data_IF_850425353095
#
_entry.id   IF_850425353095
#
_cell.length_a   1.000
_cell.length_b   1.000
_cell.length_c   1.000
_cell.angle_alpha   90.00
_cell.angle_beta   90.00
_cell.angle_gamma   90.00
#
_symmetry.space_group_name_H-M   'P 1'
#
loop_
_entity.id
_entity.type
_entity.pdbx_description
1 polymer ?
#
# COMPACT_ATOMS: atom_id res chain seq x y z
N UNK A 1 -0.07 -16.21 5.86
CA UNK A 1 -0.42 -14.65 4.79
C UNK A 1 -0.03 -13.56 5.57
N UNK A 2 0.19 -12.16 5.30
CA UNK A 2 0.78 -11.32 6.02
C UNK A 2 0.29 -9.97 4.91
N UNK A 3 0.21 -8.96 5.71
CA UNK A 3 -0.41 -7.98 5.77
C UNK A 3 0.77 -6.85 5.55
N UNK A 4 0.86 -5.86 4.43
CA UNK A 4 1.83 -5.36 4.35
C UNK A 4 1.29 -3.36 4.17
N UNK A 5 1.34 -2.74 5.40
CA UNK A 5 0.36 -1.85 5.50
C UNK A 5 1.54 -0.39 5.22
N UNK A 6 0.94 0.70 4.56
CA UNK A 6 1.87 2.05 4.22
C UNK A 6 0.88 3.60 3.93
N UNK A 7 1.36 4.19 5.11
CA UNK A 7 0.67 5.33 4.91
C UNK A 7 1.25 6.45 4.85
N UNK A 8 -0.04 7.48 3.99
CA UNK A 8 0.91 8.61 3.16
C UNK A 8 -0.54 9.53 3.23
N UNK A 9 0.20 11.08 3.34
CA UNK A 9 -0.74 12.27 3.45
C UNK A 9 -0.89 13.26 2.14
N UNK A 10 -2.04 13.20 1.71
CA UNK A 10 -2.51 14.31 0.70
C UNK A 10 -3.08 15.57 1.05
N UNK A 11 -3.05 16.08 0.75
CA UNK A 11 -3.86 17.45 0.36
C UNK A 11 -4.83 16.83 -0.23
N UNK A 12 -6.30 17.57 0.41
CA UNK A 12 -7.69 16.93 0.28
C UNK A 12 -8.34 17.19 -1.67
N UNK A 13 -7.21 18.75 -2.26
CA UNK A 13 -7.87 19.08 -3.57
C UNK A 13 -6.82 18.00 -4.18
N UNK A 14 -6.10 17.16 -3.69
CA UNK A 14 -4.72 16.54 -4.72
C UNK A 14 -5.81 14.82 -4.82
N UNK A 15 -6.81 14.97 -4.09
CA UNK A 15 -7.03 13.35 -3.64
C UNK A 15 -7.14 12.34 -4.82
N UNK A 16 -8.07 13.03 -6.17
CA UNK A 16 -8.18 12.27 -7.19
C UNK A 16 -7.07 12.63 -8.15
N UNK A 17 -6.52 13.05 -8.31
CA UNK A 17 -5.50 13.51 -8.82
C UNK A 17 -4.43 12.12 -8.64
N UNK A 18 -4.07 11.84 -7.23
CA UNK A 18 -2.86 10.91 -6.52
C UNK A 18 -3.60 9.59 -6.66
N UNK A 19 -4.96 8.92 -6.64
CA UNK A 19 -5.40 8.14 -6.49
C UNK A 19 -5.28 7.70 -8.17
N UNK A 20 -5.78 8.68 -9.58
CA UNK A 20 -5.26 8.13 -10.38
C UNK A 20 -3.58 7.81 -10.86
N UNK A 21 -3.04 8.45 -10.45
CA UNK A 21 -1.26 7.86 -10.29
C UNK A 21 -0.85 6.81 -9.84
N UNK A 22 -1.67 6.72 -8.64
CA UNK A 22 -1.34 5.07 -7.52
C UNK A 22 -1.79 4.05 -9.05
N UNK A 23 -3.17 4.55 -9.35
CA UNK A 23 -3.65 3.22 -10.54
C UNK A 23 -2.31 3.00 -11.60
N UNK A 24 -2.19 4.02 -11.68
CA UNK A 24 -1.01 4.13 -12.79
C UNK A 24 0.56 3.43 -12.81
N UNK A 25 1.06 3.33 -11.52
CA UNK A 25 2.15 3.55 -10.73
C UNK A 25 1.97 1.56 -9.77
N UNK A 26 1.68 2.27 -8.34
CA UNK A 26 2.45 1.31 -7.41
C UNK A 26 1.00 0.39 -7.15
N UNK A 27 -0.32 0.60 -7.47
CA UNK A 27 -1.30 -0.51 -8.01
C UNK A 27 -1.23 -0.96 -8.85
N UNK A 28 -0.66 -0.46 -9.95
CA UNK A 28 -0.57 -1.56 -10.91
C UNK A 28 0.19 -2.83 -10.81
N UNK A 29 1.47 -2.11 -10.26
CA UNK A 29 2.42 -3.38 -10.23
C UNK A 29 2.08 -4.06 -8.95
N UNK A 30 1.37 -3.95 -8.41
CA UNK A 30 1.29 -4.93 -6.50
C UNK A 30 0.38 -6.63 -7.53
N UNK A 31 -0.52 -6.55 -8.62
CA UNK A 31 -0.90 -7.14 -9.37
C UNK A 31 -0.25 -8.29 -10.38
N UNK A 32 1.48 -8.06 -10.22
CA UNK A 32 2.19 -8.29 -11.32
C UNK A 32 2.81 -9.62 -10.62
N UNK A 33 3.00 -9.44 -9.26
CA UNK A 33 4.12 -10.19 -8.62
C UNK A 33 3.54 -11.10 -8.09
N UNK A 34 4.32 -12.29 -8.14
CA UNK A 34 3.86 -13.61 -7.78
C UNK A 34 3.70 -13.50 -6.18
N UNK A 35 2.48 -13.91 -5.70
CA UNK A 35 2.32 -14.48 -4.08
C UNK A 35 2.04 -12.76 -3.44
N UNK A 36 1.01 -11.93 -4.20
CA UNK A 36 0.34 -11.19 -4.15
C UNK A 36 -1.26 -11.87 -4.22
N UNK A 37 -1.60 -11.60 -2.43
CA UNK A 37 -3.25 -12.40 -2.93
C UNK A 37 -4.61 -11.03 -3.08
N UNK A 38 -4.12 -9.61 -2.92
CA UNK A 38 -5.07 -8.74 -3.08
C UNK A 38 -4.18 -7.27 -2.53
N UNK A 39 -4.98 -6.29 -3.23
CA UNK A 39 -4.70 -4.89 -2.58
C UNK A 39 -6.15 -3.92 -2.01
N UNK A 40 -5.65 -3.48 -1.38
CA UNK A 40 -7.28 -2.42 -1.00
C UNK A 40 -6.33 -1.18 -0.87
N UNK A 41 -6.93 -0.04 -1.31
CA UNK A 41 -6.53 1.42 -1.22
C UNK A 41 -7.59 2.19 -0.33
N UNK A 42 -7.32 2.64 0.90
CA UNK A 42 -7.91 3.06 1.72
C UNK A 42 -7.90 4.48 2.27
N UNK A 43 -9.01 5.16 2.03
CA UNK A 43 -8.66 6.08 2.59
C UNK A 43 -9.25 7.39 3.81
N UNK A 44 -9.55 7.88 4.73
CA UNK A 44 -9.68 8.76 5.61
C UNK A 44 -9.53 10.17 5.21
N UNK A 45 -10.35 10.68 5.64
CA UNK A 45 -10.85 12.48 5.63
C UNK A 45 -10.57 12.80 6.52
N UNK A 46 -9.69 13.69 6.79
CA UNK A 46 -8.61 14.75 7.43
C UNK A 46 -9.36 16.28 8.03
N UNK A 47 -10.09 16.81 6.93
CA UNK A 47 -10.58 17.97 7.01
C UNK A 47 -9.89 18.47 5.47
N UNK A 48 -8.88 19.41 6.15
CA UNK A 48 -7.91 19.92 5.02
C UNK A 48 -7.00 18.79 4.10
N UNK A 49 -6.95 17.86 4.79
CA UNK A 49 -6.02 16.46 4.30
C UNK A 49 -6.84 15.45 4.44
N UNK A 50 -6.25 14.20 3.36
CA UNK A 50 -6.78 12.52 3.42
C UNK A 50 -5.67 11.76 3.81
N UNK A 51 -5.84 11.00 4.40
CA UNK A 51 -4.21 9.63 4.77
C UNK A 51 -5.28 8.78 4.03
N UNK A 52 -3.79 7.81 3.27
CA UNK A 52 -4.37 7.01 2.63
C UNK A 52 -3.62 5.68 3.31
N UNK A 53 -3.97 4.84 3.19
CA UNK A 53 -3.55 3.59 3.54
C UNK A 53 -3.38 2.47 2.56
N UNK A 54 -2.37 1.85 2.11
CA UNK A 54 -2.69 0.72 1.14
C UNK A 54 -1.94 -0.24 2.05
N UNK A 55 -2.61 -0.97 1.81
CA UNK A 55 -3.27 -2.82 2.46
C UNK A 55 -3.11 -3.98 1.24
N UNK A 56 -1.87 -4.29 1.33
CA UNK A 56 -1.66 -5.61 0.94
C UNK A 56 -1.21 -7.24 1.23
N UNK A 57 -1.54 -8.20 0.35
CA UNK A 57 -1.97 -9.35 1.50
C UNK A 57 -0.66 -10.35 0.12
N UNK A 58 0.05 -10.62 1.54
CA UNK A 58 1.21 -11.80 0.85
C UNK A 58 1.28 -12.99 1.08
N UNK A 59 1.58 -13.93 0.58
CA UNK A 59 1.98 -15.46 0.71
C UNK A 59 2.94 -15.54 1.73
N UNK A 60 4.09 -14.93 1.53
CA UNK A 60 5.24 -14.65 1.88
C UNK A 60 5.88 -13.68 2.05
N UNK A 61 7.11 -13.29 3.17
CA UNK A 61 8.19 -12.66 3.12
C UNK A 61 8.41 -12.32 1.47
N UNK A 62 9.11 -13.86 1.05
CA UNK A 62 9.81 -13.69 0.25
C UNK A 62 9.04 -13.04 -1.63
N UNK A 63 8.00 -12.84 -1.12
CA UNK A 63 6.89 -12.42 -2.27
C UNK A 63 7.22 -11.09 -1.85
N UNK A 64 6.80 -10.66 -1.01
CA UNK A 64 7.44 -9.23 -1.00
C UNK A 64 8.28 -8.64 -1.04
N UNK A 65 9.89 -9.08 -1.02
CA UNK A 65 10.71 -9.04 -1.28
C UNK A 65 10.98 -8.71 -2.78
N UNK A 66 10.30 -9.44 -3.74
CA UNK A 66 10.03 -9.51 -5.33
C UNK A 66 9.38 -8.04 -5.49
N UNK A 67 8.96 -7.49 -5.22
CA UNK A 67 7.70 -6.24 -4.77
C UNK A 67 8.75 -5.25 -4.46
N UNK A 68 9.48 -5.29 -3.16
CA UNK A 68 9.75 -4.11 -2.38
C UNK A 68 11.36 -3.79 -2.43
N UNK A 69 12.15 -5.50 -2.99
CA UNK A 69 13.58 -5.17 -2.64
C UNK A 69 13.71 -5.78 -1.90
N UNK A 70 15.11 -6.09 -1.67
CA UNK A 70 16.19 -6.71 -0.09
C UNK A 70 15.60 -5.67 1.13
N UNK A 71 15.23 -4.20 0.93
CA UNK A 71 14.93 -3.75 2.20
C UNK A 71 13.23 -4.11 2.09
N UNK A 72 13.12 -4.78 1.94
CA UNK A 72 11.49 -4.66 2.01
C UNK A 72 10.75 -3.80 3.28
N UNK A 73 11.24 -3.56 4.40
CA UNK A 73 10.47 -2.75 5.32
C UNK A 73 9.99 -1.33 4.81
N UNK A 74 11.37 -0.92 3.72
CA UNK A 74 10.93 0.58 3.24
C UNK A 74 9.85 0.08 2.57
N UNK A 75 9.42 1.21 2.42
CA UNK A 75 8.28 1.94 1.16
C UNK A 75 9.38 1.94 0.05
N UNK A 76 7.75 1.24 -0.73
CA UNK A 76 8.70 1.69 -2.33
C UNK A 76 8.53 3.12 -2.96
N UNK A 77 9.02 3.78 -3.36
CA UNK A 77 8.79 5.60 -3.80
C UNK A 77 8.70 5.57 -5.45
N UNK A 78 8.21 6.04 -5.66
CA UNK A 78 7.34 6.39 -7.49
C UNK A 78 7.92 7.85 -7.66
N UNK A 79 8.67 8.13 -8.81
CA UNK A 79 9.55 9.12 -8.81
C UNK A 79 8.35 10.92 -8.37
N UNK A 80 7.11 10.46 -9.30
CA UNK A 80 5.86 11.97 -8.54
C UNK A 80 5.51 11.68 -7.56
N UNK A 81 5.77 11.12 -6.34
CA UNK A 81 5.38 10.67 -4.69
C UNK A 81 5.63 12.33 -4.29
N UNK A 82 6.53 12.69 -4.52
CA UNK A 82 6.65 13.94 -3.47
C UNK A 82 5.91 15.15 -4.09
N UNK A 83 5.48 15.05 -4.96
CA UNK A 83 4.29 15.64 -5.66
C UNK A 83 3.33 15.36 -4.80
N UNK A 84 2.77 14.85 -4.48
CA UNK A 84 1.29 14.39 -4.00
C UNK A 84 1.07 14.47 -2.51
N UNK A 85 2.58 13.92 -1.54
CA UNK A 85 2.84 13.42 -0.33
C UNK A 85 3.05 14.56 0.64
N UNK A 86 2.44 14.81 1.53
CA UNK A 86 2.46 15.98 1.90
C UNK A 86 3.06 15.44 3.84
N UNK A 87 2.94 14.29 4.16
CA UNK A 87 3.87 13.38 4.83
C UNK A 87 3.88 11.82 4.79
N UNK A 88 4.60 11.15 5.05
CA UNK A 88 4.56 9.46 5.00
C UNK A 88 5.75 8.63 5.65
N UNK A 89 5.23 7.67 5.67
CA UNK A 89 6.28 6.70 6.05
C UNK A 89 6.89 6.01 5.65
N UNK A 90 8.40 6.10 6.22
CA UNK A 90 9.17 5.81 4.97
C UNK A 90 9.54 4.35 4.89
N UNK A 91 9.02 3.73 5.95
CA UNK A 91 8.79 2.38 6.36
C UNK A 91 7.68 2.06 6.25
N UNK A 92 7.33 0.70 5.42
CA UNK A 92 6.15 -0.39 5.68
C UNK A 92 5.93 -1.29 6.87
N UNK A 93 4.68 -1.27 7.08
CA UNK A 93 4.21 -2.52 8.02
C UNK A 93 4.12 -3.83 7.59
N UNK A 94 4.38 -4.68 8.81
CA UNK A 94 4.26 -5.81 8.45
C UNK A 94 3.24 -7.10 9.10
N UNK A 95 2.46 -7.16 9.46
CA UNK A 95 1.78 -8.19 10.32
C UNK A 95 1.38 -9.55 9.81
N UNK A 96 1.41 -10.54 11.03
CA UNK A 96 0.97 -11.85 10.01
C UNK A 96 -0.33 -12.08 10.57
N UNK A 97 -1.06 -12.23 9.47
CA UNK A 97 -2.63 -12.95 9.69
C UNK A 97 -2.76 -13.97 10.80
N UNK A 98 -3.52 -13.95 11.82
CA UNK A 98 -4.00 -15.20 12.86
C UNK A 98 -4.67 -15.70 12.34
N UNK A 99 -5.77 -14.30 12.28
CA UNK A 99 -7.36 -15.02 11.79
C UNK A 99 -7.50 -14.91 10.56
N UNK A 100 -8.48 -15.38 9.89
CA UNK A 100 -9.58 -14.53 8.80
C UNK A 100 -10.47 -15.51 8.48
N UNK A 101 -11.70 -14.81 8.73
CA UNK A 101 -12.78 -15.50 9.06
C UNK A 101 -13.80 -15.82 7.42
N UNK A 102 -13.01 -14.30 6.60
CA UNK A 102 -13.30 -14.80 4.75
C UNK A 102 -13.17 -15.76 4.59
N UNK A 103 -11.88 -16.28 4.55
CA UNK A 103 -11.19 -16.81 3.88
C UNK A 103 -11.75 -18.84 4.28
N UNK A 104 -12.03 -18.67 5.13
CA UNK A 104 -12.91 -20.10 6.23
C UNK A 104 -14.18 -20.43 5.63
N UNK A 105 -15.22 -18.95 5.36
CA UNK A 105 -16.79 -19.74 4.88
C UNK A 105 -16.12 -20.27 3.58
N UNK A 106 -16.54 -21.70 3.70
CA UNK A 106 -16.67 -22.22 2.43
C UNK A 106 -17.92 -23.31 2.47
#
# INVERSE_FOLDING_TARGET
>A
MIVRMWRGKVRKDLKSEYVAYLNQTGLADYGKVEGNQGVYLLCQDLGDNVEFLTMTFWTSVEAIRKFAGKDYEKARHYPEDQKYLLNFNENAEHFEILYDASRNSK
#
